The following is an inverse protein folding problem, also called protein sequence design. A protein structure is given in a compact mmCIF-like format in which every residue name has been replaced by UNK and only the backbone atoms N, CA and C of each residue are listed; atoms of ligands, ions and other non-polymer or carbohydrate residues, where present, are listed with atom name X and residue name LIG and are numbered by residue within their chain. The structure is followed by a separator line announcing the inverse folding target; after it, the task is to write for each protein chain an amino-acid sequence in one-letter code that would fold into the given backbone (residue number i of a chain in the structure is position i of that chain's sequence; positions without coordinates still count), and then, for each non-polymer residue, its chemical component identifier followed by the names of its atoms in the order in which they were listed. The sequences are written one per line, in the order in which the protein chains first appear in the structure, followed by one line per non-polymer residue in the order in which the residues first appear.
data_IF_108071669630
#
_entry.id   IF_108071669630
#
_cell.length_a   1.000
_cell.length_b   1.000
_cell.length_c   1.000
_cell.angle_alpha   90.00
_cell.angle_beta   90.00
_cell.angle_gamma   90.00
#
_symmetry.space_group_name_H-M   'P 1'
#
loop_
_entity.id
_entity.type
_entity.pdbx_description
1 polymer ?
#
# COMPACT_ATOMS: atom_id res chain seq x y z
N UNK A 1 3.88 5.29 -1.63
CA UNK A 1 4.81 5.40 -0.54
C UNK A 1 4.94 4.09 0.41
N UNK A 2 4.21 3.46 1.42
CA UNK A 2 3.96 2.71 2.16
C UNK A 2 4.97 1.37 1.37
N UNK A 3 4.56 0.82 0.13
CA UNK A 3 5.20 -0.05 -0.41
C UNK A 3 6.67 -0.48 -0.37
N UNK A 4 6.86 1.02 -0.76
CA UNK A 4 8.69 1.42 -0.48
C UNK A 4 9.43 1.32 0.53
N UNK A 5 8.86 1.27 1.98
CA UNK A 5 9.16 0.83 3.16
C UNK A 5 9.14 -0.37 3.41
N UNK A 6 7.81 -1.08 3.01
CA UNK A 6 7.91 -2.34 3.27
C UNK A 6 8.47 -3.00 2.54
N UNK A 7 9.08 -2.98 0.78
CA UNK A 7 9.84 -3.09 0.10
C UNK A 7 11.25 -3.11 0.88
N UNK A 8 11.94 -1.87 1.11
CA UNK A 8 13.00 -1.70 2.47
C UNK A 8 13.33 -2.99 3.00
N UNK A 9 11.81 -3.02 3.93
CA UNK A 9 12.29 -3.96 5.43
C UNK A 9 12.38 -5.72 4.36
N UNK A 10 12.00 -5.95 3.14
CA UNK A 10 12.19 -7.26 3.02
C UNK A 10 13.44 -7.16 2.37
N UNK A 11 14.00 -6.23 1.66
CA UNK A 11 14.91 -6.23 1.22
C UNK A 11 16.12 -6.53 2.81
N UNK A 12 16.03 -5.91 4.09
CA UNK A 12 16.90 -5.72 4.95
C UNK A 12 16.69 -7.45 5.91
N UNK A 13 15.80 -8.06 5.52
CA UNK A 13 15.53 -9.44 6.42
C UNK A 13 15.34 -10.54 5.05
N UNK A 14 16.30 -9.85 3.77
CA UNK A 14 17.30 -10.90 3.62
C UNK A 14 15.75 -11.75 2.68
N UNK A 15 14.34 -11.42 2.69
CA UNK A 15 13.59 -11.96 1.40
C UNK A 15 13.95 -11.27 -0.01
N UNK A 16 14.33 -10.08 -0.30
CA UNK A 16 14.46 -9.66 -1.60
C UNK A 16 15.85 -9.46 -1.68
N UNK A 17 16.97 -9.57 -2.81
CA UNK A 17 17.85 -8.58 -2.79
C UNK A 17 17.24 -7.26 -3.07
N UNK A 18 19.01 -6.40 -3.24
CA UNK A 18 18.45 -5.10 -3.84
C UNK A 18 17.97 -4.98 -4.96
N UNK A 19 18.44 -5.30 -5.99
CA UNK A 19 18.30 -5.20 -7.31
C UNK A 19 17.05 -5.63 -7.97
N UNK A 20 15.71 -7.21 -6.94
CA UNK A 20 15.15 -7.07 -6.67
C UNK A 20 13.74 -6.17 -6.35
N UNK A 21 14.30 -5.96 -5.00
CA UNK A 21 13.98 -4.27 -4.32
C UNK A 21 13.41 -3.25 -5.41
N UNK A 22 14.76 -2.62 -5.95
CA UNK A 22 14.67 -1.46 -6.74
C UNK A 22 13.65 -1.77 -8.42
N UNK A 23 13.73 -3.44 -8.68
CA UNK A 23 12.77 -3.68 -9.95
C UNK A 23 11.66 -3.50 -9.88
N UNK A 24 10.97 -4.05 -8.32
CA UNK A 24 9.88 -4.04 -7.96
C UNK A 24 9.41 -2.40 -7.64
N UNK A 25 10.40 -1.25 -7.15
CA UNK A 25 9.86 -0.73 -6.94
C UNK A 25 9.53 0.79 -8.25
N UNK A 26 10.32 0.02 -9.09
CA UNK A 26 10.29 0.78 -10.76
C UNK A 26 9.10 0.39 -11.42
N UNK A 27 9.05 -0.74 -11.27
CA UNK A 27 7.45 -1.65 -12.33
C UNK A 27 6.52 -0.76 -11.24
N UNK A 28 6.50 -0.61 -9.98
CA UNK A 28 5.08 -0.34 -9.29
C UNK A 28 4.79 1.17 -9.67
N UNK A 29 5.75 1.79 -10.25
CA UNK A 29 5.59 3.25 -10.70
C UNK A 29 4.74 3.42 -11.82
N UNK A 30 4.24 2.67 -12.54
CA UNK A 30 3.74 2.38 -14.16
C UNK A 30 2.42 1.69 -14.22
N UNK A 31 2.32 0.93 -13.39
CA UNK A 31 1.11 -0.23 -13.45
C UNK A 31 -0.16 0.46 -12.72
N UNK A 32 -0.93 0.02 -13.18
CA UNK A 32 -2.32 0.23 -12.54
C UNK A 32 -2.81 -1.64 -11.97
N UNK A 33 -2.97 -1.47 -10.85
CA UNK A 33 -3.06 -2.51 -10.16
C UNK A 33 -4.96 -3.44 -11.03
N UNK A 34 -4.38 -4.80 -11.13
CA UNK A 34 -5.45 -5.26 -11.83
C UNK A 34 -6.82 -6.03 -10.86
N UNK A 35 -7.72 -5.45 -11.39
CA UNK A 35 -8.99 -5.97 -10.55
C UNK A 35 -8.93 -7.16 -9.83
N UNK A 36 -8.83 -8.25 -10.36
CA UNK A 36 -8.73 -9.48 -9.70
C UNK A 36 -7.65 -9.63 -8.61
N UNK A 37 -6.59 -8.78 -9.03
CA UNK A 37 -5.70 -8.68 -7.55
C UNK A 37 -6.78 -8.21 -6.24
N UNK A 38 -6.73 -7.03 -6.75
CA UNK A 38 -7.60 -5.72 -5.79
C UNK A 38 -8.53 -6.91 -5.08
N UNK A 39 -9.93 -7.38 -6.11
CA UNK A 39 -10.66 -8.03 -5.42
C UNK A 39 -10.04 -9.04 -4.00
N UNK A 40 -9.31 -9.98 -4.81
CA UNK A 40 -9.04 -11.24 -3.78
C UNK A 40 -7.92 -10.65 -1.97
N UNK A 41 -7.60 -9.14 -2.78
CA UNK A 41 -7.33 -8.57 -1.07
C UNK A 41 -7.96 -7.99 0.00
N UNK A 42 -9.10 -7.48 -0.87
CA UNK A 42 -10.15 -6.67 -0.61
C UNK A 42 -10.68 -8.47 0.22
N UNK A 43 -10.68 -9.60 -0.32
CA UNK A 43 -11.40 -10.35 0.54
C UNK A 43 -12.86 -10.66 -0.09
N UNK A 44 -13.20 -9.88 -1.43
CA UNK A 44 -14.41 -10.03 -2.07
C UNK A 44 -14.40 -11.27 -3.44
N UNK A 45 -13.36 -11.58 -3.64
CA UNK A 45 -13.33 -12.78 -4.50
C UNK A 45 -12.26 -13.78 -4.23
N UNK A 46 -12.39 -15.29 -4.10
CA UNK A 46 -11.24 -15.80 -4.44
C UNK A 46 -10.53 -15.80 -5.16
N UNK A 47 -8.82 -16.18 -5.05
CA UNK A 47 -7.75 -16.57 -6.63
C UNK A 47 -9.10 -17.35 -7.71
N UNK A 48 -9.74 -18.31 -6.83
CA UNK A 48 -10.00 -19.42 -8.28
C UNK A 48 -10.99 -18.28 -9.24
N UNK A 49 -11.95 -17.95 -8.35
CA UNK A 49 -13.21 -16.84 -9.01
C UNK A 49 -12.16 -15.81 -10.15
N UNK A 50 -11.48 -15.33 -9.52
CA UNK A 50 -10.72 -14.15 -9.65
C UNK A 50 -9.92 -14.66 -11.61
N UNK A 51 -9.09 -15.87 -10.96
CA UNK A 51 -8.32 -16.39 -12.35
C UNK A 51 -9.32 -17.23 -13.30
N UNK A 52 -10.51 -17.32 -12.80
CA UNK A 52 -11.70 -17.36 -14.07
C UNK A 52 -12.43 -16.20 -14.57
N UNK A 53 -12.71 -15.27 -13.94
CA UNK A 53 -13.15 -14.47 -14.58
C UNK A 53 -11.58 -13.32 -15.82
N UNK A 54 -10.43 -13.77 -15.25
CA UNK A 54 -9.44 -13.33 -16.52
C UNK A 54 -9.56 -14.05 -17.54
N UNK A 55 -9.64 -15.37 -17.19
CA UNK A 55 -10.06 -16.61 -18.45
C UNK A 55 -11.35 -16.03 -19.50
N UNK A 56 -12.21 -15.43 -18.63
CA UNK A 56 -13.57 -15.44 -19.68
C UNK A 56 -13.21 -13.84 -20.52
N UNK A 57 -12.58 -12.93 -19.66
CA UNK A 57 -11.76 -11.70 -20.06
C UNK A 57 -11.27 -12.12 -21.52
N UNK A 58 -10.29 -12.40 -21.18
CA UNK A 58 -9.20 -12.93 -22.66
C UNK A 58 -10.60 -13.77 -23.88
N UNK A 59 -11.41 -14.57 -23.43
CA UNK A 59 -12.39 -15.09 -24.68
C UNK A 59 -13.57 -13.93 -25.26
N UNK A 60 -14.03 -13.52 -24.33
CA UNK A 60 -14.99 -12.44 -24.26
C UNK A 60 -14.98 -10.91 -24.62
N UNK A 61 -13.70 -10.41 -24.50
CA UNK A 61 -13.62 -8.69 -24.96
C UNK A 61 -14.34 -7.97 -23.96
N UNK A 62 -14.52 -8.85 -22.91
CA UNK A 62 -15.68 -7.34 -21.91
C UNK A 62 -14.53 -7.31 -20.97
N UNK A 63 -15.10 -6.07 -19.98
CA UNK A 63 -13.77 -5.42 -18.66
C UNK A 63 -13.97 -6.63 -18.01
N UNK A 64 -13.26 -6.81 -16.67
CA UNK A 64 -13.12 -7.85 -15.99
C UNK A 64 -14.93 -7.80 -14.69
N UNK A 65 -14.82 -6.16 -14.54
CA UNK A 65 -15.73 -5.80 -13.57
C UNK A 65 -17.32 -6.32 -14.14
N UNK A 66 -17.26 -6.39 -15.36
CA UNK A 66 -18.56 -6.78 -16.05
C UNK A 66 -18.75 -8.42 -15.98
N UNK A 67 -18.06 -8.50 -16.45
CA UNK A 67 -17.91 -10.39 -16.14
C UNK A 67 -17.95 -10.92 -14.67
N UNK A 68 -17.88 -10.30 -13.98
CA UNK A 68 -17.55 -10.72 -12.05
C UNK A 68 -19.00 -10.16 -11.88
N UNK A 69 -19.39 -9.41 -12.45
CA UNK A 69 -21.15 -9.26 -11.57
C UNK A 69 -22.10 -10.07 -12.05
N UNK A 70 -21.49 -10.38 -13.61
CA UNK A 70 -22.63 -11.66 -14.59
C UNK A 70 -22.25 -12.95 -13.85
N UNK A 71 -21.28 -13.17 -13.46
CA UNK A 71 -20.89 -14.52 -12.41
C UNK A 71 -21.65 -14.26 -10.74
N UNK A 72 -22.37 -12.94 -10.47
CA UNK A 72 -22.24 -12.93 -9.52
C UNK A 72 -21.23 -12.81 -8.53
N UNK A 73 -19.67 -12.57 -8.79
CA UNK A 73 -19.00 -12.84 -7.45
C UNK A 73 -18.80 -11.40 -6.89
N UNK A 74 -19.25 -10.20 -7.62
CA UNK A 74 -19.28 -8.97 -7.37
C UNK A 74 -20.46 -8.29 -7.34
N UNK A 75 -20.88 -7.43 -6.89
CA UNK A 75 -21.74 -6.10 -6.91
C UNK A 75 -21.16 -5.00 -7.90
N UNK A 76 -22.29 -4.24 -8.47
CA UNK A 76 -21.66 -2.86 -9.29
C UNK A 76 -20.94 -2.17 -8.26
N UNK A 77 -21.59 -1.91 -6.67
CA UNK A 77 -21.08 -1.13 -6.20
C UNK A 77 -19.28 -1.16 -5.34
N UNK A 78 -19.05 -2.66 -5.60
CA UNK A 78 -17.80 -3.07 -5.19
C UNK A 78 -16.89 -3.44 -6.28
N UNK A 79 -17.22 -3.48 -6.97
CA UNK A 79 -16.78 -2.86 -8.56
C UNK A 79 -16.15 -1.37 -8.25
N UNK A 80 -16.63 -0.31 -8.14
CA UNK A 80 -17.33 1.17 -8.20
C UNK A 80 -15.81 1.39 -7.00
N UNK A 81 -15.98 0.69 -5.90
CA UNK A 81 -15.28 0.64 -5.10
C UNK A 81 -13.52 0.34 -5.10
N UNK A 82 -14.00 -0.70 -6.18
CA UNK A 82 -12.59 -1.33 -6.40
C UNK A 82 -11.64 -0.51 -7.25
N UNK A 83 -12.09 0.24 -8.42
CA UNK A 83 -11.82 1.28 -8.96
C UNK A 83 -11.21 2.27 -8.94
N UNK A 84 -11.95 2.59 -7.37
CA UNK A 84 -11.29 4.25 -7.00
C UNK A 84 -9.52 3.51 -5.99
N UNK A 85 -9.32 2.22 -5.78
CA UNK A 85 -8.17 1.66 -5.06
C UNK A 85 -7.67 1.53 -6.41
N UNK A 86 -7.05 1.24 -7.48
CA UNK A 86 -6.80 0.89 -8.95
C UNK A 86 -4.93 1.94 -8.56
N UNK A 87 -5.63 3.06 -8.20
CA UNK A 87 -3.96 4.20 -7.95
C UNK A 87 -3.26 3.49 -6.47
N UNK A 88 -3.69 2.13 -5.73
CA UNK A 88 -3.26 2.75 -4.57
C UNK A 88 -1.63 1.87 -4.59
N UNK A 89 -1.00 3.07 -4.59
CA UNK A 89 0.61 2.50 -4.62
C UNK A 89 1.51 1.11 -3.58
N UNK A 90 0.49 0.64 -2.43
CA UNK A 90 0.87 -0.31 -2.07
C UNK A 90 0.46 -1.36 -2.72
N UNK A 91 -0.85 -1.40 -3.08
CA UNK A 91 -1.39 -2.46 -3.79
C UNK A 91 -0.56 -2.70 -5.22
N UNK A 92 -0.14 -1.37 -5.57
CA UNK A 92 0.86 -1.48 -7.05
C UNK A 92 2.55 -2.65 -6.56
N UNK A 93 2.77 -1.92 -5.40
CA UNK A 93 3.69 -2.47 -5.17
C UNK A 93 3.73 -4.57 -5.00
N UNK A 94 2.29 -5.08 -4.27
CA UNK A 94 2.09 -6.13 -3.81
C UNK A 94 1.92 -6.97 -5.17
N UNK A 95 1.64 -6.25 -6.08
CA UNK A 95 0.88 -6.92 -7.44
C UNK A 95 2.01 -7.50 -7.96
N UNK A 96 2.98 -6.31 -8.04
CA UNK A 96 4.60 -6.17 -9.04
C UNK A 96 5.53 -7.45 -8.08
N UNK A 97 5.37 -7.99 -6.69
CA UNK A 97 6.08 -8.91 -6.26
C UNK A 97 5.09 -10.04 -6.89
N UNK A 98 3.70 -10.07 -6.67
CA UNK A 98 3.19 -11.34 -7.13
C UNK A 98 3.30 -11.93 -8.77
N UNK A 99 3.29 -10.80 -9.40
CA UNK A 99 3.21 -11.05 -11.06
C UNK A 99 4.95 -11.84 -11.44
N UNK A 100 6.17 -11.00 -10.62
CA UNK A 100 7.43 -11.62 -10.52
C UNK A 100 7.58 -12.89 -9.92
N UNK A 101 6.88 -13.79 -9.42
CA UNK A 101 6.41 -14.73 -8.15
C UNK A 101 7.97 -14.82 -7.49
N UNK A 102 7.93 -13.60 -6.97
CA UNK A 102 9.15 -13.59 -5.81
C UNK A 102 8.02 -14.08 -4.30
N UNK A 103 6.92 -13.31 -4.19
CA UNK A 103 6.19 -13.79 -3.03
C UNK A 103 4.52 -14.12 -3.54
N UNK A 104 3.76 -14.90 -2.50
CA UNK A 104 2.67 -15.14 -2.60
C UNK A 104 1.54 -14.23 -1.98
N UNK A 105 0.01 -13.88 -2.21
CA UNK A 105 -0.24 -12.85 -1.29
C UNK A 105 0.12 -13.39 -0.01
N UNK A 106 -0.22 -14.75 0.36
CA UNK A 106 -0.07 -15.32 1.82
C UNK A 106 1.22 -14.98 2.81
N UNK A 107 2.68 -14.98 2.05
CA UNK A 107 4.03 -14.37 2.17
C UNK A 107 4.04 -12.98 2.54
N UNK A 108 3.18 -12.41 1.41
CA UNK A 108 3.03 -10.92 1.84
C UNK A 108 2.62 -10.86 3.10
N UNK A 109 1.60 -11.49 3.19
CA UNK A 109 1.04 -11.02 4.06
C UNK A 109 1.35 -11.39 5.94
N UNK A 110 1.98 -12.54 6.01
CA UNK A 110 2.66 -13.22 6.83
C UNK A 110 4.14 -11.82 7.24
N UNK A 111 5.31 -11.44 6.38
CA UNK A 111 6.06 -10.47 6.29
C UNK A 111 5.05 -8.86 6.78
N UNK A 112 4.27 -8.97 6.27
CA UNK A 112 3.36 -7.34 6.69
C UNK A 112 3.24 -7.70 8.49
N UNK A 113 2.61 -8.96 8.67
CA UNK A 113 2.49 -8.90 10.36
C UNK A 113 3.80 -8.61 10.65
N UNK A 114 4.67 -9.63 10.42
CA UNK A 114 6.14 -9.26 10.77
C UNK A 114 6.55 -7.81 11.40
N UNK A 115 6.37 -6.69 10.00
CA UNK A 115 7.01 -5.65 10.13
C UNK A 115 6.00 -5.30 11.07
N UNK A 116 5.00 -4.92 10.98
CA UNK A 116 4.01 -4.63 12.11
C UNK A 116 4.59 -4.58 13.51
N UNK A 117 5.06 -6.11 13.66
CA UNK A 117 5.09 -6.28 15.30
C UNK A 117 6.93 -5.70 15.54
N UNK A 118 7.59 -5.97 14.23
CA UNK A 118 8.83 -5.45 14.49
C UNK A 118 9.48 -3.60 14.56
N UNK A 119 8.80 -3.22 14.04
CA UNK A 119 8.44 -1.76 14.12
C UNK A 119 7.37 -0.94 15.29
N UNK A 120 6.33 -2.08 15.64
CA UNK A 120 5.90 -1.94 16.71
C UNK A 120 4.82 -1.05 16.33
N UNK A 121 4.34 -0.85 15.15
CA UNK A 121 3.40 -0.18 14.25
C UNK A 121 1.35 -0.75 14.82
N UNK A 122 0.73 0.07 15.27
CA UNK A 122 -0.78 -0.55 15.24
C UNK A 122 -1.31 -0.56 13.96
N UNK A 123 -2.76 -1.17 13.84
CA UNK A 123 -3.40 -1.67 12.55
C UNK A 123 -3.49 -0.03 12.05
N UNK A 124 -4.03 0.75 12.97
CA UNK A 124 -4.05 2.03 12.23
C UNK A 124 -3.20 2.82 11.69
N UNK A 125 -2.29 2.80 12.36
CA UNK A 125 -0.88 3.70 11.71
C UNK A 125 -0.44 2.81 10.36
N UNK A 126 -0.51 1.52 10.73
CA UNK A 126 -0.32 0.40 9.50
C UNK A 126 -1.32 0.79 7.57
N UNK A 127 -2.62 1.45 8.68
CA UNK A 127 -3.57 1.85 7.47
C UNK A 127 -3.17 2.74 7.07
N UNK A 128 -3.02 4.02 7.86
CA UNK A 128 -2.80 5.46 7.74
C UNK A 128 -1.43 5.06 6.86
N UNK A 129 -0.32 4.39 6.97
CA UNK A 129 0.63 4.28 5.92
C UNK A 129 0.24 3.56 4.52
N UNK A 130 -0.62 3.04 4.33
CA UNK A 130 -0.73 2.30 3.73
C UNK A 130 -1.54 3.14 2.26
N UNK A 131 -2.21 4.06 2.66
CA UNK A 131 -3.53 5.21 2.31
C UNK A 131 -2.14 5.94 1.80
N UNK A 132 -1.58 6.62 1.77
CA UNK A 132 -0.35 7.06 0.93
C UNK A 132 -1.04 8.65 1.51
N UNK A 133 -2.53 8.78 2.26
CA UNK A 133 -2.75 9.89 2.73
C UNK A 133 -1.90 10.77 4.14
N UNK A 134 -0.99 12.12 3.39
CA UNK A 134 -0.36 12.59 4.15
C UNK A 134 -1.10 12.89 5.60
N UNK A 135 -2.23 14.12 5.39
CA UNK A 135 -3.02 14.11 6.80
C UNK A 135 -3.29 13.06 7.81
N UNK A 136 -3.93 12.13 6.81
CA UNK A 136 -4.16 11.02 7.74
C UNK A 136 -2.84 10.30 8.41
N UNK A 137 -1.70 10.27 7.82
CA UNK A 137 -0.86 10.10 8.73
C UNK A 137 -0.10 10.63 9.53
N UNK A 138 -0.41 11.69 9.41
CA UNK A 138 0.11 12.67 10.61
C UNK A 138 -0.78 13.02 11.83
N UNK A 139 -2.41 13.07 11.39
CA UNK A 139 -3.56 12.78 12.56
C UNK A 139 -3.19 11.66 13.17
N UNK A 140 -2.85 10.23 12.79
CA UNK A 140 -2.52 9.26 13.61
C UNK A 140 -1.17 9.26 14.10
N UNK A 141 -0.30 9.77 13.68
CA UNK A 141 1.08 9.40 14.33
C UNK A 141 1.35 10.59 15.21
N UNK A 142 0.79 11.95 15.00
CA UNK A 142 0.68 12.94 16.19
C UNK A 142 -0.51 13.08 17.20
N UNK A 143 -1.39 11.99 17.11
CA UNK A 143 -2.23 11.95 18.15
C UNK A 143 -2.23 11.74 19.66
N UNK A 144 -1.39 11.02 20.00
CA UNK A 144 -0.37 10.96 21.21
C UNK A 144 0.11 11.92 22.03
N UNK A 145 0.44 12.86 21.19
CA UNK A 145 1.68 14.20 21.46
C UNK A 145 0.62 15.55 21.48
N UNK A 146 0.76 15.71 22.08
CA UNK A 146 0.11 17.29 23.10
C UNK A 146 1.17 18.50 21.96
N UNK A 147 0.49 18.65 20.29
CA UNK A 147 1.24 19.17 19.64
C UNK A 147 0.10 19.86 19.09
N UNK A 148 0.39 21.46 19.26
CA UNK A 148 -0.73 22.44 18.81
C UNK A 148 -0.66 22.40 17.33
N UNK A 149 -2.07 22.73 17.02
CA UNK A 149 -2.67 22.61 15.88
C UNK A 149 -1.68 23.55 14.81
N UNK A 150 -1.31 24.43 14.82
CA UNK A 150 -0.30 25.26 14.07
C UNK A 150 0.81 24.34 13.53
N UNK A 151 1.76 23.64 14.34
CA UNK A 151 2.82 23.07 14.34
C UNK A 151 2.20 21.40 13.15
N UNK A 152 1.33 20.68 13.75
CA UNK A 152 0.47 20.10 13.16
C UNK A 152 0.22 20.16 11.65
N UNK A 153 -0.15 21.79 10.85
CA UNK A 153 -0.72 21.93 9.75
C UNK A 153 0.71 22.33 8.80
N UNK A 154 1.50 22.78 9.93
CA UNK A 154 3.15 23.19 9.42
C UNK A 154 3.68 21.83 9.06
N UNK A 155 3.82 20.86 9.44
CA UNK A 155 4.16 19.22 9.36
C UNK A 155 3.27 18.67 8.14
N UNK A 156 2.16 18.76 8.02
CA UNK A 156 1.30 18.50 6.86
C UNK A 156 1.78 18.95 6.09
N UNK A 157 2.16 20.39 5.77
CA UNK A 157 2.63 21.06 4.56
C UNK A 157 4.20 20.90 4.30
N UNK A 158 4.66 20.76 5.38
CA UNK A 158 6.19 20.24 4.67
C UNK A 158 6.35 18.57 4.54
N UNK A 159 5.56 18.25 4.98
CA UNK A 159 5.49 16.61 4.42
C UNK A 159 4.94 16.80 3.20
N UNK A 160 3.52 17.33 2.77
CA UNK A 160 3.21 17.12 0.98
C UNK A 160 4.16 17.98 0.16
N UNK A 161 5.13 18.84 0.70
CA UNK A 161 6.11 19.15 -0.34
C UNK A 161 7.45 18.54 -0.27
N UNK A 162 7.76 18.05 0.97
CA UNK A 162 8.91 17.62 0.91
C UNK A 162 8.38 15.53 0.08
N UNK A 163 7.32 15.32 0.43
CA UNK A 163 7.09 14.18 -0.92
C UNK A 163 6.57 14.45 -2.69
N UNK A 164 6.18 16.22 -2.81
CA UNK A 164 6.27 16.90 -3.94
C UNK A 164 7.65 16.89 -4.68
N UNK A 165 8.65 17.08 -3.85
CA UNK A 165 9.78 17.89 -4.51
C UNK A 165 10.98 17.11 -4.38
N UNK A 166 11.05 15.73 -3.18
CA UNK A 166 12.28 14.96 -3.35
C UNK A 166 11.99 13.62 -3.25
N UNK A 167 12.39 13.17 -4.33
CA UNK A 167 12.30 11.52 -4.62
C UNK A 167 11.91 11.11 -3.10
N UNK A 168 11.10 9.77 -3.34
CA UNK A 168 10.03 8.91 -2.52
C UNK A 168 10.95 8.35 -1.34
N UNK A 169 12.17 8.70 -1.17
CA UNK A 169 13.45 8.09 -0.06
C UNK A 169 13.16 8.75 1.38
N UNK A 170 11.81 9.79 1.62
CA UNK A 170 12.14 10.58 2.77
C UNK A 170 11.04 8.78 3.50
N UNK A 171 11.89 8.55 4.56
CA UNK A 171 11.38 7.87 5.64
C UNK A 171 10.72 8.75 6.77
N UNK A 172 9.61 9.13 7.54
CA UNK A 172 9.11 8.65 8.25
C UNK A 172 9.69 8.00 9.63
N UNK A 173 10.67 8.27 10.57
CA UNK A 173 11.19 7.08 10.99
C UNK A 173 10.41 7.32 12.39
N UNK A 174 10.32 8.38 12.83
CA UNK A 174 10.10 8.74 14.58
C UNK A 174 9.56 9.93 14.56
N UNK A 175 8.98 10.57 15.02
CA UNK A 175 8.39 11.62 15.78
C UNK A 175 8.62 12.00 16.98
N UNK A 176 10.36 12.14 17.70
CA UNK A 176 10.58 12.42 19.19
C UNK A 176 10.53 14.17 19.35
N UNK A 177 10.01 13.93 20.63
CA UNK A 177 9.72 15.13 21.62
C UNK A 177 11.47 15.18 22.14
N UNK A 178 11.78 16.24 21.42
CA UNK A 178 13.16 16.58 21.97
C UNK A 178 12.77 17.79 22.88
N UNK A 179 13.45 17.25 23.95
CA UNK A 179 13.32 18.27 25.30
C UNK A 179 14.40 18.93 25.24
N UNK A 180 14.27 20.27 25.34
CA UNK A 180 14.85 22.08 25.40
C UNK A 180 15.76 21.37 26.32
N UNK A 181 16.66 21.27 26.76
CA UNK A 181 17.03 21.91 27.87
C UNK A 181 17.70 23.24 28.04
N UNK A 182 16.50 24.43 28.56
CA UNK A 182 16.35 25.73 28.74
C UNK A 182 17.56 25.73 30.05
N UNK A 183 19.11 26.34 29.63
CA UNK A 183 19.84 26.50 30.76
C UNK A 183 19.47 27.83 31.21
#
# INVERSE_FOLDING_TARGET
MFGVYFGKYLEDVGVLTHEQYMEIVEASRTARVKMGLLAVSEGLMTKEQADEVNQLQAMKDARFGDIAVEKGYLTDEQVGKLLKKQGDSYLLFVQALVERKLLTLEDIQKYLNHYKKSERYTALEIDALKSSDIDKIIQIFLKDNQVPAAVKDYLALLARNMVRFVDNKIRFERIERIHTYTS
#
